data_IF_246794525910
#
_entry.id   IF_246794525910
#
_cell.length_a   1.000
_cell.length_b   1.000
_cell.length_c   1.000
_cell.angle_alpha   90.00
_cell.angle_beta   90.00
_cell.angle_gamma   90.00
#
_symmetry.space_group_name_H-M   'P 1'
#
loop_
_entity.id
_entity.type
_entity.pdbx_description
1 polymer ?
#
# COMPACT_ATOMS: atom_id res chain seq x y z
N UNK A 1 -18.42 -6.29 -17.68
CA UNK A 1 -17.31 -5.51 -17.30
C UNK A 1 -16.23 -5.57 -17.99
N UNK A 2 -15.37 -4.38 -18.61
CA UNK A 2 -14.32 -3.93 -19.51
C UNK A 2 -13.62 -2.77 -19.25
N UNK A 3 -14.00 -1.87 -18.02
CA UNK A 3 -13.51 -0.98 -17.03
C UNK A 3 -13.99 -0.22 -16.01
N UNK A 4 -13.33 0.24 -14.90
CA UNK A 4 -13.59 0.43 -13.72
C UNK A 4 -14.21 -0.79 -12.81
N UNK A 5 -13.67 -1.99 -12.97
CA UNK A 5 -13.77 -3.04 -12.60
C UNK A 5 -12.71 -3.14 -11.35
N UNK A 6 -13.13 -3.89 -10.23
CA UNK A 6 -12.30 -4.24 -9.04
C UNK A 6 -12.47 -5.95 -9.35
N UNK A 7 -10.69 -6.59 -9.05
CA UNK A 7 -11.12 -7.75 -9.28
C UNK A 7 -9.91 -8.08 -7.93
N UNK A 8 -11.20 -9.20 -6.99
CA UNK A 8 -10.41 -9.70 -5.70
C UNK A 8 -10.01 -11.11 -6.03
N UNK A 9 -8.96 -11.30 -5.82
CA UNK A 9 -8.86 -13.01 -5.98
C UNK A 9 -8.58 -13.41 -4.47
N UNK A 10 -9.25 -14.48 -4.13
CA UNK A 10 -8.79 -14.99 -2.58
C UNK A 10 -8.84 -16.97 -2.57
N UNK A 11 -7.67 -16.82 -2.60
CA UNK A 11 -6.99 -18.40 -2.95
C UNK A 11 -7.15 -18.62 -1.09
N UNK A 12 -7.77 -20.60 -0.72
CA UNK A 12 -8.00 -20.95 0.83
C UNK A 12 -7.81 -22.58 0.58
N UNK A 13 -7.25 -22.78 1.34
CA UNK A 13 -6.91 -24.21 1.53
C UNK A 13 -8.19 -24.86 1.33
N UNK A 14 -8.94 -24.90 0.87
CA UNK A 14 -10.32 -25.86 0.37
C UNK A 14 -11.56 -25.91 1.64
N UNK A 15 -12.10 -27.54 0.97
CA UNK A 15 -12.80 -27.67 1.91
C UNK A 15 -12.13 -28.97 3.36
N UNK A 16 -12.53 -29.06 4.23
CA UNK A 16 -12.22 -29.58 5.66
C UNK A 16 -12.93 -30.63 5.59
N UNK A 17 -12.70 -32.37 6.03
CA UNK A 17 -13.50 -32.96 6.30
C UNK A 17 -14.23 -33.10 7.78
N UNK A 18 -13.70 -32.15 8.67
CA UNK A 18 -14.07 -31.92 9.87
C UNK A 18 -13.46 -30.78 10.39
N UNK A 19 -13.96 -29.83 11.54
CA UNK A 19 -13.50 -28.81 12.28
C UNK A 19 -12.20 -28.97 12.52
N UNK A 20 -11.13 -28.09 12.98
CA UNK A 20 -9.80 -28.43 13.59
C UNK A 20 -8.62 -27.40 12.79
N UNK A 21 -8.07 -27.08 12.77
CA UNK A 21 -6.55 -25.96 12.60
C UNK A 21 -5.59 -26.81 11.78
N UNK A 22 -5.26 -28.03 11.72
CA UNK A 22 -4.49 -29.10 10.74
C UNK A 22 -4.64 -28.89 9.34
N UNK A 23 -3.66 -28.86 8.82
CA UNK A 23 -4.13 -28.37 7.39
C UNK A 23 -4.06 -29.62 6.96
N UNK A 24 -3.85 -30.74 7.10
CA UNK A 24 -3.83 -32.21 6.43
C UNK A 24 -5.75 -32.60 6.12
N UNK A 25 -6.58 -31.61 6.96
CA UNK A 25 -7.89 -31.74 7.14
C UNK A 25 -8.79 -31.15 5.68
N UNK A 26 -7.79 -30.44 5.02
CA UNK A 26 -8.10 -29.74 3.76
C UNK A 26 -7.84 -30.86 2.84
N UNK A 27 -8.74 -32.09 2.61
CA UNK A 27 -8.27 -33.29 1.43
C UNK A 27 -8.73 -32.80 -0.14
N UNK A 28 -9.54 -32.14 -0.26
CA UNK A 28 -10.40 -31.68 -1.47
C UNK A 28 -9.34 -30.80 -2.73
N UNK A 29 -8.49 -30.11 -2.04
CA UNK A 29 -7.58 -29.23 -2.90
C UNK A 29 -7.90 -27.73 -2.42
N UNK A 30 -7.32 -27.07 -2.82
CA UNK A 30 -7.52 -25.52 -2.78
C UNK A 30 -8.68 -24.88 -3.23
N UNK A 31 -9.73 -23.81 -2.85
CA UNK A 31 -10.45 -23.04 -3.43
C UNK A 31 -10.34 -21.66 -3.80
N UNK A 32 -10.41 -21.24 -4.95
CA UNK A 32 -9.97 -20.32 -5.38
C UNK A 32 -11.46 -19.16 -6.02
N UNK A 33 -11.54 -17.92 -5.44
CA UNK A 33 -12.81 -17.65 -5.18
C UNK A 33 -12.27 -16.12 -5.86
N UNK A 34 -12.86 -15.70 -7.48
CA UNK A 34 -12.56 -14.60 -8.25
C UNK A 34 -13.75 -13.50 -7.84
N UNK A 35 -14.06 -12.76 -7.69
CA UNK A 35 -15.08 -11.44 -7.61
C UNK A 35 -14.91 -10.24 -8.16
N UNK A 36 -15.43 -10.61 -9.14
CA UNK A 36 -15.14 -8.48 -9.92
C UNK A 36 -16.82 -7.79 -9.51
N UNK A 37 -16.12 -6.69 -9.20
CA UNK A 37 -17.50 -5.51 -9.13
C UNK A 37 -16.81 -4.20 -9.40
N UNK A 38 -17.68 -3.52 -10.10
CA UNK A 38 -17.48 -2.02 -10.03
C UNK A 38 -17.41 -1.42 -8.79
N UNK A 39 -16.11 -0.77 -9.26
CA UNK A 39 -15.67 0.09 -7.78
C UNK A 39 -15.01 1.32 -8.18
N UNK A 40 -15.21 2.36 -7.28
CA UNK A 40 -14.23 4.07 -7.54
C UNK A 40 -13.42 3.47 -6.90
N UNK A 41 -12.25 4.11 -7.21
CA UNK A 41 -10.75 4.44 -6.69
C UNK A 41 -10.87 4.55 -4.94
N UNK A 42 -10.54 3.99 -4.19
CA UNK A 42 -10.24 4.09 -2.80
C UNK A 42 -9.95 5.54 -2.37
N UNK A 43 -8.93 6.36 -2.79
CA UNK A 43 -9.14 7.25 -2.42
C UNK A 43 -9.43 8.92 -3.50
N UNK A 44 -9.36 9.84 -2.39
CA UNK A 44 -10.13 10.90 -3.18
C UNK A 44 -8.37 11.50 -4.05
N UNK A 45 -8.72 12.44 -4.90
CA UNK A 45 -7.12 13.34 -5.34
C UNK A 45 -7.15 14.16 -5.01
N UNK A 46 -7.77 14.85 -3.50
CA UNK A 46 -7.93 16.00 -2.61
C UNK A 46 -6.52 15.98 -1.79
N UNK A 47 -6.00 14.47 -2.20
CA UNK A 47 -4.79 14.24 -0.51
C UNK A 47 -5.52 13.30 0.18
N UNK A 48 -4.34 12.78 0.81
CA UNK A 48 -4.55 11.30 1.51
C UNK A 48 -4.24 12.09 2.81
N UNK A 49 -5.40 12.35 4.21
CA UNK A 49 -4.43 12.24 5.60
C UNK A 49 -4.08 11.17 6.20
N UNK A 50 -2.79 10.66 6.87
CA UNK A 50 -2.68 9.53 8.18
C UNK A 50 -2.82 10.24 9.51
N UNK A 51 -2.94 9.27 10.01
CA UNK A 51 -2.53 8.94 11.53
C UNK A 51 -1.92 8.01 11.72
N UNK A 52 -0.20 7.98 12.72
CA UNK A 52 0.33 6.93 13.25
C UNK A 52 -0.08 6.31 14.20
N UNK A 53 -0.21 4.71 13.76
CA UNK A 53 -1.41 3.94 14.57
C UNK A 53 -0.21 3.43 15.43
N UNK A 54 -0.80 3.25 17.10
CA UNK A 54 -0.11 2.63 18.28
C UNK A 54 -0.15 1.22 17.48
N UNK A 55 -0.75 0.17 16.69
CA UNK A 55 -0.56 -1.01 16.38
C UNK A 55 0.14 -1.15 15.35
N UNK A 56 1.25 -2.54 15.69
CA UNK A 56 2.68 -2.26 15.02
C UNK A 56 2.10 -3.48 13.91
N UNK A 57 2.91 -3.61 12.44
CA UNK A 57 3.17 -4.15 11.54
C UNK A 57 3.92 -5.74 12.15
N UNK A 58 3.16 -6.98 12.08
CA UNK A 58 4.11 -7.99 12.47
C UNK A 58 5.35 -8.35 11.86
N UNK A 59 6.27 -8.70 12.52
CA UNK A 59 7.60 -9.01 11.96
C UNK A 59 7.55 -10.30 11.19
N UNK A 60 8.30 -10.69 11.20
CA UNK A 60 8.74 -12.17 9.71
C UNK A 60 8.05 -13.35 10.86
N UNK A 61 8.90 -13.16 11.67
CA UNK A 61 9.35 -14.36 12.61
C UNK A 61 7.90 -14.74 13.91
N UNK A 62 7.04 -13.92 13.65
CA UNK A 62 5.66 -13.54 14.10
C UNK A 62 4.81 -14.40 12.89
N UNK A 63 4.30 -13.49 12.04
CA UNK A 63 3.80 -13.94 10.69
C UNK A 63 4.24 -12.98 9.60
N UNK A 64 5.34 -13.18 8.25
CA UNK A 64 5.76 -12.74 8.03
C UNK A 64 4.14 -12.18 6.67
N UNK A 65 4.29 -10.60 5.98
CA UNK A 65 3.58 -10.32 5.91
C UNK A 65 3.54 -10.47 4.10
N UNK A 66 4.48 -11.02 3.99
CA UNK A 66 4.80 -11.53 2.31
C UNK A 66 3.96 -12.82 1.66
N UNK A 67 3.35 -13.70 2.90
CA UNK A 67 2.46 -14.29 2.84
C UNK A 67 0.81 -14.02 2.39
N UNK A 68 1.44 -13.13 2.44
CA UNK A 68 -0.34 -12.20 2.32
C UNK A 68 -1.72 -12.77 2.67
N UNK A 69 -1.52 -13.14 3.73
CA UNK A 69 -3.02 -13.79 4.59
C UNK A 69 -4.07 -12.89 4.97
N UNK A 70 -5.32 -13.33 4.92
CA UNK A 70 -6.22 -12.99 5.28
C UNK A 70 -6.67 -12.39 6.77
N UNK A 71 -5.81 -12.68 7.36
CA UNK A 71 -5.17 -12.27 8.66
C UNK A 71 -4.96 -11.08 8.94
N UNK A 72 -5.68 -10.04 8.52
CA UNK A 72 -5.83 -8.57 8.69
C UNK A 72 -6.25 -7.88 9.95
N UNK A 73 -6.26 -8.44 10.77
CA UNK A 73 -6.95 -7.66 11.79
C UNK A 73 -6.05 -6.48 12.61
N UNK A 74 -4.44 -6.51 12.68
CA UNK A 74 -3.57 -5.82 12.81
C UNK A 74 -4.22 -4.46 11.63
N UNK A 75 -4.60 -4.70 10.34
CA UNK A 75 -4.73 -3.70 9.62
C UNK A 75 -5.87 -3.08 9.74
N UNK A 76 -7.24 -3.67 10.36
CA UNK A 76 -8.71 -3.38 10.47
C UNK A 76 -8.19 -2.50 11.62
N UNK A 77 -8.12 -3.00 13.05
CA UNK A 77 -7.28 -2.18 14.29
C UNK A 77 -6.95 -0.49 13.88
N UNK A 78 -6.11 -0.89 12.90
CA UNK A 78 -5.28 0.85 12.87
C UNK A 78 -6.48 1.36 11.76
N UNK A 79 -6.64 0.64 11.19
CA UNK A 79 -7.86 1.62 10.64
C UNK A 79 -9.09 2.11 11.61
N UNK A 80 -8.90 1.43 12.60
CA UNK A 80 -10.36 1.76 13.34
C UNK A 80 -9.67 3.01 14.40
N UNK A 81 -7.81 3.11 14.32
CA UNK A 81 -7.78 4.71 14.73
C UNK A 81 -7.92 5.85 14.01
N UNK A 82 -7.48 5.19 12.64
CA UNK A 82 -7.47 6.44 11.79
C UNK A 82 -8.94 7.12 11.23
N UNK A 83 -10.10 6.30 11.53
CA UNK A 83 -11.57 6.73 11.73
C UNK A 83 -11.93 7.16 13.04
N UNK A 84 -11.50 6.62 14.15
CA UNK A 84 -11.56 7.50 15.33
C UNK A 84 -10.74 9.07 14.97
N UNK A 85 -10.06 8.78 14.46
CA UNK A 85 -8.93 10.14 14.15
C UNK A 85 -9.66 11.39 12.82
N UNK A 86 -10.36 10.93 12.47
CA UNK A 86 -11.33 12.22 11.29
C UNK A 86 -10.53 11.51 10.20
N UNK A 87 -9.50 11.10 9.54
CA UNK A 87 -8.78 10.58 8.73
C UNK A 87 -8.70 9.46 8.00
N UNK A 88 -8.58 9.52 7.07
CA UNK A 88 -8.32 8.78 5.71
C UNK A 88 -8.16 7.15 6.04
N UNK A 89 -6.68 6.94 6.53
CA UNK A 89 -5.78 5.59 6.69
C UNK A 89 -4.61 6.18 7.78
N UNK A 90 -4.53 4.67 8.42
CA UNK A 90 -3.30 5.05 9.47
C UNK A 90 -1.96 4.65 9.05
N UNK A 91 -1.02 5.11 8.89
CA UNK A 91 0.25 4.99 8.93
C UNK A 91 0.99 3.82 9.86
N UNK A 92 1.50 2.74 9.49
CA UNK A 92 1.77 1.87 10.29
C UNK A 92 3.23 1.12 10.33
N UNK A 93 3.74 1.27 11.95
CA UNK A 93 5.61 0.98 11.69
C UNK A 93 5.67 -0.26 12.32
N UNK A 94 6.60 -0.78 12.22
CA UNK A 94 7.31 -1.92 12.51
C UNK A 94 7.49 -2.38 13.93
N UNK A 95 8.41 -3.07 14.78
CA UNK A 95 8.25 -3.19 16.14
C UNK A 95 9.64 -2.38 16.51
N UNK A 96 10.51 -2.23 15.26
CA UNK A 96 11.85 -1.41 15.55
C UNK A 96 11.04 0.20 15.49
N UNK A 97 10.14 0.62 15.28
CA UNK A 97 9.83 2.09 15.24
C UNK A 97 9.95 2.72 13.86
N UNK A 98 10.27 1.51 12.61
CA UNK A 98 10.49 2.12 11.72
C UNK A 98 9.45 2.16 10.39
N UNK A 99 8.77 2.85 9.51
CA UNK A 99 7.69 2.75 8.92
C UNK A 99 7.57 1.98 8.48
N UNK A 100 6.59 0.97 8.25
CA UNK A 100 6.34 -0.31 7.24
C UNK A 100 5.21 -0.17 6.07
N UNK A 101 4.01 0.47 6.50
CA UNK A 101 3.52 0.84 5.62
C UNK A 101 2.33 1.63 6.12
N UNK A 102 1.04 1.96 5.23
CA UNK A 102 0.01 2.18 6.21
C UNK A 102 -0.89 0.51 6.41
N UNK A 103 -2.32 0.39 7.16
CA UNK A 103 -3.07 -0.12 6.88
C UNK A 103 -3.53 -1.21 5.96
N UNK A 104 -3.26 -0.24 4.36
CA UNK A 104 -3.56 -0.74 2.91
C UNK A 104 -2.61 -0.63 2.20
N UNK A 105 -2.08 0.32 2.23
CA UNK A 105 -0.84 0.79 0.90
C UNK A 105 0.43 0.72 1.62
N UNK A 106 1.34 0.74 0.01
CA UNK A 106 2.51 1.54 0.67
C UNK A 106 2.82 2.68 0.76
N UNK A 107 3.71 3.13 1.22
CA UNK A 107 4.27 4.52 1.35
C UNK A 107 5.78 5.08 0.68
N UNK A 108 5.88 5.90 0.11
CA UNK A 108 7.06 6.59 -0.50
C UNK A 108 7.11 7.83 0.19
N UNK A 109 8.15 8.54 0.48
CA UNK A 109 8.62 10.11 1.10
C UNK A 109 9.35 10.34 -0.63
N UNK A 110 9.42 11.94 -0.49
CA UNK A 110 10.25 12.72 -1.72
C UNK A 110 11.16 13.46 -0.71
N UNK A 111 12.52 13.24 -0.62
CA UNK A 111 13.44 14.07 -0.06
C UNK A 111 14.32 14.62 -0.81
N UNK A 112 14.05 16.17 -1.48
CA UNK A 112 14.63 16.80 -2.38
C UNK A 112 14.43 16.04 -3.58
N UNK A 113 15.63 15.70 -4.57
CA UNK A 113 15.77 14.72 -5.91
C UNK A 113 15.52 13.04 -5.23
N UNK A 114 15.19 12.79 -4.52
CA UNK A 114 15.47 11.47 -3.86
C UNK A 114 14.16 10.86 -3.37
N UNK A 115 13.38 9.66 -3.84
CA UNK A 115 12.32 8.78 -3.66
C UNK A 115 12.64 7.74 -2.46
N UNK A 116 11.99 7.89 -1.44
CA UNK A 116 12.31 7.00 -0.50
C UNK A 116 11.11 5.77 -0.28
N UNK A 117 11.56 4.71 -0.58
CA UNK A 117 10.70 3.97 0.47
C UNK A 117 10.74 3.00 1.77
N UNK A 118 10.14 2.47 2.78
CA UNK A 118 10.53 1.36 3.38
C UNK A 118 10.65 0.25 3.13
N UNK A 119 11.55 -0.41 3.46
CA UNK A 119 12.51 -2.07 3.07
C UNK A 119 10.82 -3.04 3.49
N UNK A 120 10.82 -3.85 2.71
CA UNK A 120 9.71 -4.68 2.29
C UNK A 120 9.97 -5.93 3.74
N UNK A 121 10.43 -5.49 5.02
CA UNK A 121 10.37 -6.38 6.24
C UNK A 121 9.04 -6.81 6.71
N UNK A 122 8.45 -5.75 6.99
CA UNK A 122 6.90 -6.11 8.04
C UNK A 122 5.59 -5.29 7.18
N UNK A 123 5.81 -5.76 5.87
CA UNK A 123 4.40 -5.17 4.47
C UNK A 123 5.18 -6.55 3.55
N UNK A 124 4.17 -6.39 2.79
CA UNK A 124 3.94 -7.18 1.48
C UNK A 124 5.15 -6.51 0.63
N UNK A 125 5.60 -7.05 -0.76
CA UNK A 125 6.78 -6.77 -1.15
C UNK A 125 5.90 -5.71 -2.24
N UNK A 126 4.67 -6.09 -2.44
CA UNK A 126 3.54 -5.07 -3.48
C UNK A 126 4.13 -5.06 -4.66
N UNK A 127 3.17 -5.48 -5.58
CA UNK A 127 3.22 -5.03 -7.35
C UNK A 127 3.30 -3.60 -7.64
N UNK A 128 1.88 -3.09 -7.18
CA UNK A 128 2.60 -1.23 -7.45
C UNK A 128 3.83 -0.63 -7.04
N UNK A 129 4.08 -1.39 -5.51
CA UNK A 129 5.74 -0.27 -5.27
C UNK A 129 6.76 -0.53 -5.85
N UNK A 130 6.30 -2.46 -6.62
CA UNK A 130 7.78 -2.70 -6.89
C UNK A 130 7.84 -2.04 -8.46
N UNK A 131 6.76 -1.73 -8.61
CA UNK A 131 6.41 -0.68 -11.01
C UNK A 131 6.96 0.50 -10.02
N UNK A 132 6.91 1.40 -9.17
CA UNK A 132 7.02 1.97 -8.80
C UNK A 132 8.61 2.66 -8.80
N UNK A 133 9.91 1.45 -8.14
CA UNK A 133 10.91 1.52 -8.06
C UNK A 133 11.48 1.13 -9.99
N UNK A 134 10.46 0.01 -10.73
CA UNK A 134 11.33 0.28 -11.43
C UNK A 134 11.22 1.61 -12.60
N UNK A 135 10.19 2.34 -12.04
CA UNK A 135 9.89 3.20 -13.29
C UNK A 135 10.91 4.59 -12.65
N UNK A 136 11.47 4.14 -11.62
CA UNK A 136 12.83 5.26 -10.93
C UNK A 136 13.29 4.91 -11.83
N UNK A 137 14.17 3.51 -11.79
CA UNK A 137 15.07 3.00 -12.54
C UNK A 137 15.02 3.57 -13.96
N UNK A 138 13.98 3.31 -14.38
CA UNK A 138 13.98 3.44 -15.75
C UNK A 138 13.96 5.22 -16.41
N UNK A 139 13.58 6.16 -15.37
CA UNK A 139 13.24 7.65 -15.53
C UNK A 139 15.17 8.19 -15.09
N UNK A 140 15.68 7.44 -14.58
CA UNK A 140 17.30 7.81 -13.52
C UNK A 140 16.93 8.82 -12.40
N UNK A 141 15.48 8.21 -11.96
CA UNK A 141 15.15 8.72 -10.74
C UNK A 141 15.91 8.35 -9.53
N UNK A 142 16.34 8.95 -8.73
CA UNK A 142 17.46 7.98 -7.59
C UNK A 142 16.13 7.37 -6.52
N UNK A 143 16.21 6.30 -6.32
CA UNK A 143 15.15 5.63 -5.38
C UNK A 143 15.65 4.78 -4.78
N UNK A 144 15.30 4.74 -3.04
CA UNK A 144 16.05 3.67 -2.14
C UNK A 144 14.89 3.34 -1.18
N UNK A 145 14.98 1.65 -1.11
CA UNK A 145 14.57 1.08 -0.17
C UNK A 145 15.45 1.52 1.58
N UNK A 146 15.07 2.24 2.30
CA UNK A 146 15.30 2.57 3.64
C UNK A 146 14.54 2.50 5.32
N UNK A 147 15.14 2.66 5.80
CA UNK A 147 14.93 2.39 7.52
C UNK A 147 14.81 4.05 7.64
N UNK A 148 12.72 3.56 7.37
CA UNK A 148 12.53 5.77 7.79
C UNK A 148 11.43 5.95 9.04
N UNK A 149 11.94 6.54 9.79
CA UNK A 149 11.72 7.36 11.18
C UNK A 149 10.64 8.48 10.48
N UNK A 150 9.94 8.60 11.96
CA UNK A 150 8.60 9.70 11.38
C UNK A 150 9.01 10.89 11.39
N UNK A 151 10.58 11.12 11.91
CA UNK A 151 11.12 12.21 11.58
C UNK A 151 11.28 12.62 9.98
N UNK A 152 12.00 11.38 9.37
CA UNK A 152 11.80 11.56 7.80
C UNK A 152 10.57 11.85 7.34
N UNK A 153 9.58 10.89 7.99
CA UNK A 153 7.99 11.28 7.73
C UNK A 153 7.53 13.16 7.48
N UNK A 154 7.99 13.62 8.60
CA UNK A 154 7.49 14.77 8.75
C UNK A 154 8.21 15.77 8.13
N UNK A 155 9.35 15.67 7.40
CA UNK A 155 10.50 16.43 7.09
C UNK A 155 10.47 15.92 5.65
N UNK A 156 9.36 15.20 4.89
CA UNK A 156 9.29 15.02 3.23
C UNK A 156 8.83 15.89 2.80
N UNK A 157 9.48 16.26 1.42
CA UNK A 157 8.98 17.38 0.71
C UNK A 157 7.67 16.72 -0.23
N UNK A 158 7.54 15.41 -0.15
CA UNK A 158 6.27 14.92 -0.68
C UNK A 158 6.50 13.58 -0.43
N UNK A 159 4.73 13.00 -0.13
CA UNK A 159 4.52 11.88 0.75
C UNK A 159 3.69 11.20 -0.35
N UNK A 160 3.74 10.11 -0.86
CA UNK A 160 2.25 9.13 -1.41
C UNK A 160 2.24 7.78 -1.11
N UNK A 161 0.84 7.33 -1.12
CA UNK A 161 0.68 6.05 -1.12
C UNK A 161 0.33 5.28 -2.09
N UNK A 162 0.98 3.40 -2.60
CA UNK A 162 0.37 3.26 -3.99
C UNK A 162 0.04 1.93 -3.12
N UNK A 163 -0.83 1.54 -4.23
CA UNK A 163 -1.41 0.64 -3.93
C UNK A 163 -2.62 -0.04 -5.81
N UNK A 164 -2.83 -1.28 -5.69
CA UNK A 164 -3.77 -1.14 -6.96
C UNK A 164 -5.39 -0.95 -6.81
N UNK A 165 -5.60 -0.08 -5.88
CA UNK A 165 -6.86 0.45 -5.91
C UNK A 165 -6.65 1.79 -5.92
N UNK A 166 -5.97 2.45 -5.79
CA UNK A 166 -5.43 3.65 -5.97
C UNK A 166 -4.53 4.26 -6.30
N UNK A 167 -3.88 3.47 -6.93
CA UNK A 167 -2.56 3.67 -8.04
C UNK A 167 -1.33 4.48 -7.36
N UNK A 168 -1.65 5.75 -7.14
CA UNK A 168 -0.70 6.70 -6.53
C UNK A 168 -1.35 7.62 -6.44
N UNK A 169 -1.52 8.14 -4.35
CA UNK A 169 -2.22 8.84 -4.25
C UNK A 169 -1.14 9.51 -3.24
N UNK A 170 -0.92 11.34 -3.60
CA UNK A 170 -0.97 11.42 -2.67
C UNK A 170 -1.24 11.71 -1.32
N UNK A 171 -0.18 12.27 -0.16
CA UNK A 171 -0.15 12.21 0.98
C UNK A 171 -0.22 13.51 1.56
N UNK A 172 -1.46 14.72 2.35
CA UNK A 172 -0.82 15.95 2.31
C UNK A 172 -0.63 16.35 3.71
N UNK A 173 -0.79 15.24 4.76
CA UNK A 173 -1.28 15.32 6.25
C UNK A 173 -0.79 13.77 6.81
N UNK A 174 0.09 14.09 8.07
CA UNK A 174 0.46 13.44 8.75
C UNK A 174 0.80 13.35 10.00
N UNK A 175 -0.31 13.14 11.34
CA UNK A 175 -0.77 13.50 12.59
C UNK A 175 -0.94 14.90 12.95
N UNK A 176 -1.38 15.45 11.94
CA UNK A 176 -1.94 16.43 11.90
C UNK A 176 -0.77 17.37 11.53
N UNK A 177 0.33 17.44 10.69
CA UNK A 177 1.37 18.14 10.37
C UNK A 177 0.94 18.10 8.85
N UNK A 178 0.92 18.92 7.81
CA UNK A 178 1.19 19.46 6.76
C UNK A 178 2.79 18.39 6.00
N UNK A 179 2.43 17.92 4.97
CA UNK A 179 3.46 17.37 4.25
C UNK A 179 4.22 18.63 3.03
N UNK A 180 5.42 18.36 3.14
CA UNK A 180 5.37 19.76 1.81
C UNK A 180 5.46 20.87 2.41
N UNK A 181 5.46 21.22 3.93
CA UNK A 181 5.06 22.46 4.25
C UNK A 181 4.10 23.07 3.68
N UNK A 182 2.95 22.62 3.48
CA UNK A 182 1.56 23.09 3.45
C UNK A 182 1.53 24.22 2.05
N UNK A 183 1.93 23.66 1.02
CA UNK A 183 1.92 24.07 -0.30
C UNK A 183 0.83 23.15 -0.82
N UNK A 184 -0.37 24.16 -0.96
CA UNK A 184 -1.68 23.69 -1.70
C UNK A 184 -1.80 22.90 -3.06
N UNK A 185 -0.74 22.62 -3.61
CA UNK A 185 -0.26 22.30 -4.81
C UNK A 185 -0.42 20.39 -5.22
N UNK A 186 -0.86 19.86 -3.65
CA UNK A 186 -0.88 18.55 -3.71
C UNK A 186 -1.51 17.89 -5.07
N UNK A 187 -1.05 16.23 -5.86
CA UNK A 187 0.02 15.98 -5.87
C UNK A 187 1.37 17.17 -6.39
N UNK A 188 2.56 16.67 -5.13
CA UNK A 188 3.76 17.78 -5.99
C UNK A 188 4.19 16.82 -7.16
N UNK A 189 5.38 17.80 -7.53
CA UNK A 189 5.93 17.02 -8.80
C UNK A 189 6.21 16.15 -9.39
N UNK A 190 7.18 15.71 -8.34
CA UNK A 190 7.83 13.88 -8.16
C UNK A 190 6.58 13.21 -8.33
N UNK A 191 5.75 12.97 -7.42
CA UNK A 191 4.40 12.47 -7.14
C UNK A 191 3.51 12.28 -8.43
N UNK A 192 3.65 13.63 -8.78
CA UNK A 192 2.51 14.24 -10.47
C UNK A 192 3.39 13.61 -11.43
N UNK A 193 4.95 13.26 -11.32
CA UNK A 193 5.85 12.30 -12.60
C UNK A 193 5.78 11.42 -12.41
N UNK A 194 5.61 10.54 -11.46
CA UNK A 194 5.51 9.28 -11.02
C UNK A 194 3.74 8.44 -11.39
N UNK A 195 2.72 9.26 -11.40
CA UNK A 195 1.59 8.71 -11.71
C UNK A 195 1.74 9.22 -12.99
N UNK A 196 1.89 9.68 -13.58
CA UNK A 196 1.87 10.01 -15.22
C UNK A 196 2.91 8.94 -15.53
N UNK A 197 3.83 8.70 -15.19
CA UNK A 197 4.70 7.21 -15.63
C UNK A 197 3.98 5.67 -15.63
N UNK A 198 3.54 5.83 -14.24
CA UNK A 198 2.40 5.00 -13.74
C UNK A 198 1.19 4.84 -14.54
N UNK A 199 0.58 5.66 -15.23
CA UNK A 199 -0.57 5.65 -15.66
C UNK A 199 -0.17 4.89 -17.32
N UNK A 200 0.68 5.84 -17.99
CA UNK A 200 1.00 5.57 -19.03
C UNK A 200 1.76 4.14 -19.10
N UNK A 201 2.39 3.29 -18.08
CA UNK A 201 2.72 1.93 -18.42
C UNK A 201 1.83 1.17 -17.85
N UNK A 202 0.76 1.27 -17.31
CA UNK A 202 -0.55 0.38 -16.54
C UNK A 202 -1.67 0.67 -18.17
N UNK A 203 -1.50 1.45 -19.13
CA UNK A 203 -2.57 1.46 -20.39
C UNK A 203 -1.67 0.82 -21.68
N UNK A 204 -0.26 0.37 -21.14
CA UNK A 204 0.71 -0.52 -22.40
C UNK A 204 0.80 -1.68 -22.21
N UNK A 205 0.80 -2.24 -20.48
CA UNK A 205 1.43 -3.38 -20.28
C UNK A 205 0.26 -4.10 -19.64
N UNK A 206 0.15 -5.61 -20.34
CA UNK A 206 -1.06 -6.31 -19.48
C UNK A 206 -1.14 -7.50 -20.63
N UNK A 207 -1.77 -8.36 -20.09
CA UNK A 207 -2.74 -9.35 -20.91
C UNK A 207 -3.70 -9.06 -21.69
N UNK A 208 -3.92 -9.23 -23.00
CA UNK A 208 -5.14 -8.70 -23.70
C UNK A 208 -5.84 -10.19 -23.26
N UNK A 209 -7.05 -9.93 -23.07
CA UNK A 209 -8.06 -11.02 -22.55
C UNK A 209 -9.06 -10.49 -23.00
N UNK A 210 -9.81 -9.61 -24.06
CA UNK A 210 -10.85 -9.33 -24.87
C UNK A 210 -10.64 -8.80 -26.26
N UNK A 211 -11.21 -9.09 -27.30
CA UNK A 211 -11.11 -8.51 -28.34
C UNK A 211 -11.67 -6.81 -28.53
#
# INVERSE_FOLDING_TARGET
MRDGVHIRLTLSRGLKITSGMDPRLNQAGPTLIVLAEHKSPVYDKSGVRLVTSSVRRFPPDCLDPKIHSNNLVQSILAKIEANASGVDDALMLDTNGFVAETNATHVFLVSGDTVLTSRAVACPEGITRATVLELCGANEIVCREADLSLTDVYRADEMFCSGTMGELAAVVEVDGRQIGGGDESAPGPMTRRLSELFAERTSVEGTRVVD
#
